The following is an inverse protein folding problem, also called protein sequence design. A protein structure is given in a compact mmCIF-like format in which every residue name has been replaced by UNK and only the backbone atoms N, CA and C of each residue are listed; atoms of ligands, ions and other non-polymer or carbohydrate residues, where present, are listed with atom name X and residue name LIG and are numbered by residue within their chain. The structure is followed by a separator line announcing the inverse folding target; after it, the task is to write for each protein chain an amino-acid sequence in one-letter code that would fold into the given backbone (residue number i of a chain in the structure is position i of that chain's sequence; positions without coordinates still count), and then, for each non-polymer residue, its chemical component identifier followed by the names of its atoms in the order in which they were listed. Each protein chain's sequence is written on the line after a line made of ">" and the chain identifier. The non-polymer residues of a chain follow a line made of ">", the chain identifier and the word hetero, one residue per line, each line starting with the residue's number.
data_IF_915073339524
#
_entry.id   IF_915073339524
#
_cell.length_a   1.000
_cell.length_b   1.000
_cell.length_c   1.000
_cell.angle_alpha   90.00
_cell.angle_beta   90.00
_cell.angle_gamma   90.00
#
_symmetry.space_group_name_H-M   'P 1'
#
loop_
_entity.id
_entity.type
_entity.pdbx_description
1 polymer ?
#
# COMPACT_ATOMS: atom_id res chain seq x y z
N UNK A 1 19.72 -3.45 9.05
CA UNK A 1 19.82 -3.49 7.86
C UNK A 1 19.24 -5.08 7.03
N UNK A 2 17.52 -4.84 6.40
CA UNK A 2 17.33 -6.03 6.37
C UNK A 2 17.82 -6.41 4.20
N UNK A 3 17.40 -7.73 4.42
CA UNK A 3 18.13 -8.37 3.18
C UNK A 3 17.49 -8.05 2.35
N UNK A 4 15.80 -7.81 2.03
CA UNK A 4 15.15 -7.05 1.06
C UNK A 4 15.47 -5.49 0.55
N UNK A 5 15.76 -4.64 1.35
CA UNK A 5 16.40 -3.43 1.60
C UNK A 5 17.74 -3.53 0.63
N UNK A 6 18.75 -4.29 1.26
CA UNK A 6 19.73 -4.61 0.42
C UNK A 6 19.87 -5.02 -0.69
N UNK A 7 18.70 -6.18 -1.43
CA UNK A 7 18.79 -6.54 -2.61
C UNK A 7 17.74 -4.95 -3.38
N UNK A 8 17.37 -4.29 -3.31
CA UNK A 8 16.86 -2.85 -3.40
C UNK A 8 18.38 -2.25 -4.34
N UNK A 9 19.44 -2.39 -4.07
CA UNK A 9 20.87 -1.12 -4.04
C UNK A 9 21.49 -2.40 -4.97
N UNK A 10 20.95 -3.47 -6.13
CA UNK A 10 21.49 -4.31 -6.81
C UNK A 10 20.38 -4.66 -7.77
N UNK A 11 21.09 -4.82 -9.01
CA UNK A 11 20.11 -4.71 -9.78
C UNK A 11 20.04 -6.55 -10.42
N UNK A 12 21.11 -7.13 -10.34
CA UNK A 12 21.32 -8.63 -10.09
C UNK A 12 21.89 -8.79 -8.56
N UNK A 13 21.26 -9.13 -7.59
CA UNK A 13 21.62 -9.50 -6.38
C UNK A 13 21.96 -10.88 -5.77
N UNK A 14 21.65 -11.49 -6.78
CA UNK A 14 22.67 -13.13 -7.26
C UNK A 14 23.91 -13.56 -7.27
N UNK A 15 23.85 -12.53 -8.47
CA UNK A 15 26.12 -12.76 -8.90
C UNK A 15 26.88 -11.21 -7.94
N UNK A 16 26.09 -10.88 -7.22
CA UNK A 16 26.88 -9.58 -6.32
C UNK A 16 27.06 -9.92 -5.17
N UNK A 17 28.58 -9.49 -4.76
CA UNK A 17 29.25 -9.70 -3.32
C UNK A 17 28.38 -9.04 -2.09
N UNK A 18 27.08 -8.46 -2.48
CA UNK A 18 26.22 -8.33 -1.12
C UNK A 18 26.16 -7.22 -0.07
N UNK A 19 27.93 -6.50 -0.76
CA UNK A 19 28.23 -5.44 0.54
C UNK A 19 27.77 -4.00 0.67
N UNK A 20 26.39 -3.87 0.45
CA UNK A 20 25.79 -2.65 0.38
C UNK A 20 25.55 -2.66 2.05
N UNK A 21 26.11 -1.13 2.59
CA UNK A 21 25.91 -0.82 3.70
C UNK A 21 26.66 -1.42 4.89
N UNK A 22 27.45 -2.19 4.21
CA UNK A 22 28.57 -3.09 5.42
C UNK A 22 29.51 -1.88 6.17
N UNK A 23 30.07 -1.43 5.48
CA UNK A 23 30.79 -0.59 6.06
C UNK A 23 30.02 0.94 7.39
N UNK A 24 28.90 1.34 6.56
CA UNK A 24 28.05 2.29 7.68
C UNK A 24 27.42 1.44 8.38
N UNK A 25 26.90 -0.14 8.65
CA UNK A 25 26.30 -0.69 9.60
C UNK A 25 27.57 -0.67 11.08
N UNK A 26 28.52 -0.75 10.52
CA UNK A 26 29.75 -0.63 11.83
C UNK A 26 29.76 0.67 12.16
N UNK A 27 29.12 1.75 11.98
CA UNK A 27 29.04 3.23 12.82
C UNK A 27 28.20 2.82 14.24
N UNK A 28 27.43 2.20 13.91
CA UNK A 28 26.27 2.14 15.12
C UNK A 28 26.88 0.82 16.00
N UNK A 29 27.86 0.58 15.84
CA UNK A 29 28.81 -0.25 16.94
C UNK A 29 30.00 0.17 17.68
N UNK A 30 30.27 1.63 17.04
CA UNK A 30 31.49 2.51 17.81
C UNK A 30 30.87 3.29 18.55
N UNK A 31 31.58 3.41 19.60
CA UNK A 31 31.07 4.79 20.37
C UNK A 31 30.82 5.93 19.41
N UNK A 32 32.22 6.71 18.73
CA UNK A 32 32.00 7.73 17.90
C UNK A 32 31.32 7.77 16.79
N UNK A 33 31.16 6.89 16.47
CA UNK A 33 30.08 6.85 15.21
C UNK A 33 28.78 6.65 15.87
N UNK A 34 28.25 6.33 17.24
CA UNK A 34 26.68 6.68 18.06
C UNK A 34 27.32 8.06 17.64
N UNK A 35 28.07 8.75 18.42
CA UNK A 35 28.05 10.06 18.65
C UNK A 35 27.98 11.03 17.69
N UNK A 36 28.73 10.99 16.32
CA UNK A 36 28.26 10.94 15.31
C UNK A 36 26.40 11.09 14.82
N UNK A 37 26.20 10.15 14.61
CA UNK A 37 24.57 9.68 14.63
C UNK A 37 24.17 10.99 15.27
N UNK A 38 24.11 10.82 16.53
CA UNK A 38 23.47 11.79 17.79
C UNK A 38 23.53 13.01 17.60
N UNK A 39 24.49 13.49 17.00
CA UNK A 39 24.77 15.05 16.70
C UNK A 39 24.17 15.46 15.16
N UNK A 40 24.17 14.09 14.62
CA UNK A 40 23.42 14.33 12.93
C UNK A 40 22.07 15.04 13.43
N UNK A 41 21.11 13.60 14.44
CA UNK A 41 19.86 13.92 14.80
C UNK A 41 19.78 15.18 15.45
N UNK A 42 20.54 15.99 16.21
CA UNK A 42 20.23 16.52 16.57
C UNK A 42 20.43 17.96 15.73
N UNK A 43 21.34 18.31 14.90
CA UNK A 43 21.57 18.77 14.04
C UNK A 43 20.18 18.93 12.81
N UNK A 44 20.04 17.91 12.51
CA UNK A 44 17.95 17.95 12.15
C UNK A 44 17.27 18.50 13.13
N UNK A 45 16.77 18.18 13.99
CA UNK A 45 16.01 18.69 15.02
C UNK A 45 16.06 20.27 14.73
N UNK A 46 16.95 20.57 14.84
CA UNK A 46 17.46 22.08 14.63
C UNK A 46 17.50 22.82 13.91
N UNK A 47 18.14 22.79 12.97
CA UNK A 47 17.86 23.08 11.16
C UNK A 47 17.12 22.92 10.31
N UNK A 48 16.51 21.62 10.48
CA UNK A 48 15.74 21.06 9.16
C UNK A 48 14.32 21.47 9.22
N UNK A 49 13.55 22.47 8.28
CA UNK A 49 11.90 22.75 8.24
C UNK A 49 11.19 21.45 7.89
N UNK A 50 11.71 20.68 7.19
CA UNK A 50 11.00 18.86 7.20
C UNK A 50 11.85 17.88 6.76
N UNK A 51 11.31 16.76 7.74
CA UNK A 51 11.63 15.97 7.99
C UNK A 51 11.24 14.90 7.43
N UNK A 52 11.77 14.04 6.94
CA UNK A 52 11.28 12.89 6.02
C UNK A 52 11.68 11.02 6.57
N UNK A 53 11.36 10.33 6.92
CA UNK A 53 11.96 8.76 7.23
C UNK A 53 12.03 8.07 6.08
N UNK A 54 12.66 7.51 5.67
CA UNK A 54 13.51 6.38 4.44
C UNK A 54 12.28 4.82 5.43
N UNK A 55 11.24 4.70 4.76
CA UNK A 55 10.38 3.62 5.39
C UNK A 55 10.96 2.20 4.15
N UNK A 56 10.26 1.42 4.53
CA UNK A 56 10.77 0.04 3.31
C UNK A 56 9.28 -0.83 3.92
N UNK A 57 8.80 -1.51 2.47
CA UNK A 57 7.99 -2.87 2.61
C UNK A 57 8.85 -3.96 2.40
N UNK A 58 7.94 -4.88 3.36
CA UNK A 58 8.24 -6.46 4.10
C UNK A 58 7.66 -7.51 3.09
N UNK A 59 7.89 -7.42 1.48
CA UNK A 59 7.60 -8.42 1.02
C UNK A 59 7.48 -10.03 0.69
N UNK A 60 8.55 -10.12 1.51
CA UNK A 60 8.50 -11.90 1.74
C UNK A 60 7.51 -11.92 2.60
N UNK A 61 7.10 -11.49 2.98
CA UNK A 61 5.33 -11.92 3.99
C UNK A 61 4.47 -11.99 3.32
N UNK A 62 4.18 -11.38 2.27
CA UNK A 62 3.31 -10.94 1.72
C UNK A 62 3.23 -12.57 0.55
N UNK A 63 2.37 -13.75 0.62
CA UNK A 63 2.45 -15.01 -0.25
C UNK A 63 1.93 -14.50 -1.41
N UNK A 64 2.49 -15.55 -2.40
CA UNK A 64 1.84 -15.35 -3.52
C UNK A 64 2.84 -14.13 -4.78
N UNK A 65 3.24 -13.34 -4.17
CA UNK A 65 4.25 -12.25 -5.07
C UNK A 65 5.80 -13.68 -5.28
N UNK A 66 6.32 -13.22 -6.73
CA UNK A 66 7.65 -13.78 -6.59
C UNK A 66 8.14 -12.71 -6.15
N UNK A 67 7.77 -11.69 -6.24
CA UNK A 67 9.09 -10.21 -5.62
C UNK A 67 9.78 -10.60 -4.39
N UNK A 68 11.11 -10.39 -4.32
CA UNK A 68 12.12 -10.52 -3.20
C UNK A 68 12.84 -9.17 -2.70
N UNK A 69 12.29 -7.65 -3.28
CA UNK A 69 13.09 -6.85 -3.31
C UNK A 69 11.90 -6.13 -3.01
N UNK A 70 12.99 -4.89 -1.74
CA UNK A 70 11.72 -4.18 -0.69
C UNK A 70 11.33 -2.79 -1.82
N UNK A 71 9.61 -2.32 -1.72
CA UNK A 71 10.05 -0.68 -1.74
C UNK A 71 10.41 0.19 -0.78
N UNK A 72 11.43 0.62 -0.91
CA UNK A 72 11.79 1.59 -0.12
C UNK A 72 10.86 2.83 -0.72
N UNK A 73 10.08 3.58 0.23
CA UNK A 73 9.88 5.17 0.25
C UNK A 73 9.88 5.86 1.03
N UNK A 74 10.17 7.71 0.25
CA UNK A 74 9.95 8.52 2.05
C UNK A 74 8.79 9.28 2.06
N UNK A 75 8.72 8.87 3.46
CA UNK A 75 7.75 9.23 4.15
C UNK A 75 7.69 10.71 4.97
N UNK A 76 6.99 12.00 4.82
CA UNK A 76 7.15 13.06 5.21
C UNK A 76 6.73 13.56 6.75
N UNK A 77 7.28 14.17 7.33
CA UNK A 77 6.48 14.23 8.49
C UNK A 77 5.89 15.46 8.37
N UNK A 78 4.65 16.24 8.70
CA UNK A 78 4.15 16.87 8.24
C UNK A 78 4.37 18.39 8.67
N UNK A 79 4.38 19.42 7.22
CA UNK A 79 4.44 20.80 7.54
C UNK A 79 4.37 20.97 5.13
N UNK A 80 3.34 21.95 5.75
CA UNK A 80 2.51 22.46 4.46
C UNK A 80 2.55 23.99 4.30
N UNK A 81 2.42 24.53 3.02
CA UNK A 81 2.99 24.22 1.49
C UNK A 81 3.36 25.61 0.89
N UNK A 82 3.46 25.47 -0.19
CA UNK A 82 4.04 26.30 -1.70
C UNK A 82 3.31 26.61 -2.76
N UNK A 83 3.04 27.31 -3.09
CA UNK A 83 2.16 27.70 -4.65
C UNK A 83 2.81 28.32 -5.59
N UNK A 84 2.62 27.89 -7.01
CA UNK A 84 2.96 28.82 -7.88
C UNK A 84 2.09 29.65 -9.02
N UNK A 85 2.18 30.52 -9.57
CA UNK A 85 1.19 31.74 -10.31
C UNK A 85 1.24 31.15 -11.32
N UNK A 86 0.83 32.25 -12.48
CA UNK A 86 0.48 31.69 -13.95
C UNK A 86 1.45 31.35 -15.22
N UNK A 87 1.39 30.27 -15.85
CA UNK A 87 2.11 29.98 -16.96
C UNK A 87 1.48 30.17 -18.58
N UNK A 88 2.36 31.75 -19.08
CA UNK A 88 2.55 31.63 -20.53
C UNK A 88 1.36 32.35 -20.99
N UNK A 89 1.46 32.68 -22.14
CA UNK A 89 0.45 34.17 -23.15
C UNK A 89 0.89 33.36 -24.41
N UNK A 90 0.12 34.36 -25.23
CA UNK A 90 -0.78 34.26 -26.68
C UNK A 90 -0.24 33.46 -27.73
N UNK A 91 0.97 32.88 -27.80
CA UNK A 91 1.42 32.13 -28.98
C UNK A 91 2.33 30.44 -27.96
N UNK A 92 2.19 29.83 -28.88
CA UNK A 92 2.91 29.78 -30.33
C UNK A 92 1.92 28.52 -31.71
N UNK A 93 2.94 29.35 -32.70
CA UNK A 93 2.21 28.61 -34.02
C UNK A 93 2.68 27.05 -34.04
N UNK A 94 2.43 26.39 -33.13
CA UNK A 94 2.61 25.36 -33.47
C UNK A 94 1.52 24.07 -33.02
N UNK A 95 1.70 22.64 -33.59
CA UNK A 95 1.16 21.98 -33.10
C UNK A 95 0.63 21.58 -31.27
N UNK A 96 -0.36 22.13 -30.75
CA UNK A 96 -0.57 21.85 -28.84
C UNK A 96 -0.61 20.66 -28.62
N UNK A 97 0.15 20.02 -27.47
CA UNK A 97 0.26 18.72 -26.98
C UNK A 97 -0.81 18.18 -26.44
N UNK A 98 -2.30 19.52 -26.02
CA UNK A 98 -3.36 18.88 -25.73
C UNK A 98 -4.03 18.32 -27.10
N UNK A 99 -3.44 18.35 -28.20
CA UNK A 99 -4.18 17.29 -29.66
C UNK A 99 -3.99 16.28 -29.07
N UNK A 100 -5.04 15.73 -29.29
CA UNK A 100 -5.52 13.86 -28.74
C UNK A 100 -4.75 13.00 -29.58
N UNK A 101 -3.56 11.79 -28.88
CA UNK A 101 -3.07 11.25 -30.08
C UNK A 101 -2.70 10.19 -29.85
N UNK A 102 -2.53 8.83 -31.06
CA UNK A 102 -2.57 7.63 -30.25
C UNK A 102 -0.66 7.57 -29.66
N UNK A 103 -1.04 7.13 -27.99
CA UNK A 103 0.17 6.86 -27.59
C UNK A 103 -0.25 5.95 -26.40
N UNK A 104 1.25 5.69 -25.62
CA UNK A 104 0.84 4.74 -24.38
C UNK A 104 -0.32 5.06 -23.79
N UNK A 105 -1.40 4.01 -23.36
CA UNK A 105 -2.26 4.32 -22.63
C UNK A 105 -2.09 3.06 -20.91
N UNK A 106 -2.37 3.55 -19.85
CA UNK A 106 -1.79 3.20 -18.92
C UNK A 106 -0.33 2.83 -17.82
N UNK A 107 -0.72 2.48 -16.85
CA UNK A 107 0.73 2.11 -16.05
C UNK A 107 0.87 3.63 -15.59
N UNK A 108 0.35 4.81 -16.13
CA UNK A 108 0.52 5.90 -15.20
C UNK A 108 0.57 6.19 -13.63
N UNK A 109 1.39 7.30 -13.31
CA UNK A 109 0.96 7.79 -12.47
C UNK A 109 -0.21 8.59 -11.95
N UNK A 110 -1.06 8.14 -11.27
CA UNK A 110 -2.29 8.29 -10.85
C UNK A 110 -2.22 8.73 -8.83
N UNK A 111 -3.49 9.96 -8.81
CA UNK A 111 -4.06 10.09 -7.57
C UNK A 111 -5.05 9.81 -7.11
N UNK A 112 -6.03 8.95 -6.71
CA UNK A 112 -7.11 8.93 -6.51
C UNK A 112 -7.30 9.51 -4.72
N UNK A 113 -8.46 10.49 -4.90
CA UNK A 113 -8.24 11.01 -3.56
C UNK A 113 -9.71 10.89 -2.65
N UNK A 114 -9.98 10.95 -1.40
CA UNK A 114 -11.34 11.14 -0.51
C UNK A 114 -11.89 9.35 -0.74
N UNK A 115 -10.77 8.82 -0.46
CA UNK A 115 -11.02 6.84 -0.44
C UNK A 115 -11.42 6.57 1.59
N UNK A 116 -13.01 6.66 1.47
CA UNK A 116 -12.84 6.03 2.77
C UNK A 116 -12.29 4.96 3.70
N UNK A 117 -11.90 4.63 4.90
CA UNK A 117 -11.70 3.53 4.92
C UNK A 117 -12.42 2.87 5.30
N UNK A 118 -12.95 1.74 5.06
CA UNK A 118 -14.04 0.79 5.26
C UNK A 118 -13.62 0.00 6.55
N UNK A 119 -12.47 -0.22 6.71
CA UNK A 119 -12.02 -1.55 7.59
C UNK A 119 -10.31 -1.66 7.73
N UNK A 120 -10.31 -1.49 9.08
CA UNK A 120 -8.30 -2.02 9.15
C UNK A 120 -8.93 -3.71 9.46
N UNK A 121 -8.35 -4.50 9.26
CA UNK A 121 -8.63 -5.90 9.88
C UNK A 121 -6.39 -6.43 10.05
N UNK A 122 -6.45 -6.62 11.31
CA UNK A 122 -5.25 -6.30 11.63
C UNK A 122 -5.12 -7.57 12.60
N UNK A 123 -3.66 -8.66 11.93
CA UNK A 123 -3.52 -10.14 12.15
C UNK A 123 -3.12 -10.09 13.95
N UNK A 124 -4.37 -11.39 14.61
CA UNK A 124 -4.40 -11.83 15.68
C UNK A 124 -5.75 -10.74 16.31
N UNK A 125 -6.19 -9.56 15.80
CA UNK A 125 -7.19 -9.30 16.03
C UNK A 125 -9.06 -10.19 15.69
N UNK A 126 -9.81 -9.45 15.89
CA UNK A 126 -11.15 -10.10 15.49
C UNK A 126 -11.60 -9.24 14.03
N UNK A 127 -10.36 -8.39 14.05
CA UNK A 127 -10.87 -7.73 12.91
C UNK A 127 -10.26 -7.93 11.75
N UNK A 128 -8.96 -9.02 11.51
CA UNK A 128 -8.80 -9.44 10.47
C UNK A 128 -9.75 -10.59 9.86
N UNK A 129 -10.63 -11.32 10.55
CA UNK A 129 -11.77 -12.01 9.76
C UNK A 129 -12.37 -11.33 9.35
N UNK A 130 -13.17 -11.84 7.99
CA UNK A 130 -14.33 -10.81 7.30
C UNK A 130 -15.83 -11.05 7.72
N UNK A 131 -15.42 -11.36 8.97
CA UNK A 131 -17.27 -11.70 9.82
C UNK A 131 -17.18 -10.07 10.44
N UNK A 132 -18.84 -9.61 10.25
CA UNK A 132 -18.94 -8.71 10.94
C UNK A 132 -20.10 -9.06 12.50
N UNK A 133 -20.39 -7.33 12.58
CA UNK A 133 -21.49 -8.25 14.22
C UNK A 133 -22.96 -8.25 13.96
N UNK A 134 -23.19 -9.05 12.64
CA UNK A 134 -24.26 -9.31 12.07
C UNK A 134 -24.20 -10.25 11.15
N UNK A 135 -23.29 -10.79 10.48
CA UNK A 135 -22.88 -11.80 10.17
C UNK A 135 -21.42 -12.68 10.91
N UNK A 136 -21.63 -13.50 11.42
CA UNK A 136 -20.62 -13.94 12.21
C UNK A 136 -20.53 -15.29 11.85
N UNK A 137 -20.62 -15.83 10.14
CA UNK A 137 -19.70 -16.30 9.31
C UNK A 137 -18.87 -16.64 8.80
N UNK A 138 -17.20 -17.57 9.87
CA UNK A 138 -16.23 -18.09 9.54
C UNK A 138 -15.86 -17.44 8.31
N UNK A 139 -15.07 -16.62 7.39
CA UNK A 139 -15.02 -15.99 6.70
C UNK A 139 -13.64 -15.78 5.93
N UNK A 140 -12.72 -17.31 5.20
CA UNK A 140 -11.27 -17.33 5.06
C UNK A 140 -10.54 -16.43 4.46
N UNK A 141 -11.26 -16.45 3.08
CA UNK A 141 -10.76 -16.00 1.91
C UNK A 141 -11.38 -14.85 1.12
N UNK A 142 -10.92 -13.51 0.33
CA UNK A 142 -11.22 -12.51 -0.07
C UNK A 142 -11.21 -13.47 -1.32
N UNK A 143 -12.24 -12.86 -2.81
CA UNK A 143 -12.29 -13.38 -3.86
C UNK A 143 -10.75 -12.91 -4.89
N UNK A 144 -9.91 -14.00 -5.58
CA UNK A 144 -9.12 -13.42 -6.37
C UNK A 144 -7.76 -12.98 -5.36
N UNK A 145 -7.91 -13.31 -4.44
CA UNK A 145 -6.93 -12.72 -3.55
C UNK A 145 -6.35 -13.88 -3.26
N UNK A 146 -7.18 -14.78 -2.17
CA UNK A 146 -6.64 -15.85 -1.47
C UNK A 146 -6.87 -15.59 -0.07
N UNK A 147 -6.31 -16.56 0.84
CA UNK A 147 -6.52 -16.66 2.39
C UNK A 147 -5.33 -14.94 2.33
N UNK A 148 -5.71 -13.89 3.24
CA UNK A 148 -4.78 -12.49 3.53
C UNK A 148 -4.38 -13.20 5.08
N UNK A 149 -3.12 -13.32 4.82
CA UNK A 149 -2.44 -13.54 6.02
C UNK A 149 -1.99 -12.29 6.68
N UNK A 150 -1.55 -11.55 6.24
CA UNK A 150 -0.84 -10.41 6.75
C UNK A 150 -2.11 -9.24 6.77
N UNK A 151 -1.82 -7.78 7.38
CA UNK A 151 -2.79 -6.91 7.89
C UNK A 151 -3.09 -6.48 6.21
N UNK A 152 -4.60 -6.05 6.32
CA UNK A 152 -5.46 -5.69 5.40
C UNK A 152 -6.30 -4.23 5.76
N UNK A 153 -7.15 -3.70 4.50
CA UNK A 153 -7.69 -2.29 4.71
C UNK A 153 -8.15 -2.61 3.39
N UNK A 154 -10.09 -2.50 3.72
CA UNK A 154 -10.71 -1.89 2.70
C UNK A 154 -11.03 -0.70 2.66
N UNK A 155 -10.79 -0.41 1.22
CA UNK A 155 -11.08 1.04 0.90
C UNK A 155 -12.16 1.10 0.20
N UNK A 156 -13.06 2.51 0.25
CA UNK A 156 -14.55 2.68 -0.65
C UNK A 156 -13.91 2.78 -2.51
N UNK A 157 -14.49 1.65 -2.88
CA UNK A 157 -14.67 1.13 -4.53
C UNK A 157 -13.51 0.78 -5.18
N UNK A 158 -13.30 1.63 -6.34
CA UNK A 158 -11.70 1.14 -6.70
C UNK A 158 -10.74 1.84 -6.52
N UNK A 159 -8.83 0.76 -7.19
CA UNK A 159 -8.02 1.46 -6.46
C UNK A 159 -7.42 1.26 -7.79
N UNK A 160 -6.42 2.66 -8.13
CA UNK A 160 -5.48 2.78 -9.73
C UNK A 160 -4.21 1.21 -9.42
N UNK A 161 -4.47 0.59 -11.02
CA UNK A 161 -3.72 -0.41 -11.11
C UNK A 161 -3.91 -2.16 -11.06
N UNK A 162 -3.35 -3.01 -11.43
CA UNK A 162 -4.12 -4.11 -11.49
C UNK A 162 -3.83 -5.18 -9.77
N UNK A 163 -3.72 -5.75 -9.68
CA UNK A 163 -4.08 -6.68 -8.33
C UNK A 163 -2.42 -7.68 -8.34
N UNK A 164 -1.99 -6.73 -6.82
CA UNK A 164 -0.56 -7.19 -6.66
C UNK A 164 0.61 -6.44 -6.92
N UNK A 165 -0.39 -4.95 -7.42
CA UNK A 165 0.48 -3.68 -8.19
C UNK A 165 0.65 -3.23 -6.38
N UNK A 166 1.77 -2.21 -5.96
CA UNK A 166 1.93 -1.77 -4.59
C UNK A 166 0.93 -0.40 -5.13
N UNK A 167 0.26 0.01 -4.02
CA UNK A 167 0.02 1.01 -3.86
C UNK A 167 0.55 2.13 -2.82
N UNK A 168 0.79 3.18 -2.61
CA UNK A 168 0.79 3.95 -1.85
C UNK A 168 -0.24 5.03 -1.00
N UNK A 169 -0.47 4.88 -0.03
CA UNK A 169 -1.60 5.70 1.03
C UNK A 169 -1.09 6.58 1.06
N UNK A 170 -1.83 7.70 1.14
CA UNK A 170 -1.33 9.14 1.91
C UNK A 170 -2.41 9.54 2.63
N UNK A 171 -2.17 10.32 4.14
CA UNK A 171 -3.42 11.40 4.36
C UNK A 171 -3.67 12.50 3.60
N UNK A 172 -5.10 12.30 3.38
CA UNK A 172 -5.56 13.54 2.39
C UNK A 172 -5.35 14.98 3.23
N UNK A 173 -4.51 15.80 1.53
CA UNK A 173 -3.67 16.76 1.99
C UNK A 173 -4.93 18.17 2.73
N UNK A 174 -6.32 17.83 2.72
CA UNK A 174 -7.18 18.22 2.90
C UNK A 174 -7.97 18.39 4.06
N UNK A 175 -8.34 19.09 5.14
CA UNK A 175 -9.09 18.57 6.60
C UNK A 175 -10.81 18.90 5.86
N UNK A 176 -10.94 17.22 5.70
CA UNK A 176 -12.65 16.84 5.31
C UNK A 176 -13.39 17.24 6.40
N UNK A 177 -14.17 17.78 5.50
CA UNK A 177 -15.64 18.38 6.54
C UNK A 177 -16.78 17.76 6.10
N UNK A 178 -17.11 17.16 4.98
CA UNK A 178 -17.95 16.63 4.31
C UNK A 178 -18.76 15.19 5.54
N UNK A 179 -20.07 15.50 6.01
CA UNK A 179 -20.85 14.42 6.47
C UNK A 179 -20.00 13.37 5.98
N UNK A 180 -20.35 13.24 5.16
CA UNK A 180 -19.95 11.42 4.63
C UNK A 180 -18.14 11.23 4.93
N UNK A 181 -17.51 11.98 5.63
CA UNK A 181 -15.94 11.86 5.77
C UNK A 181 -16.26 12.00 7.45
N UNK A 182 -17.26 13.07 8.25
CA UNK A 182 -16.53 13.22 9.43
C UNK A 182 -18.03 12.19 10.51
N UNK A 183 -18.97 12.18 9.71
CA UNK A 183 -19.94 11.12 10.40
C UNK A 183 -19.48 9.74 9.85
N UNK A 184 -20.75 8.70 10.65
CA UNK A 184 -20.01 7.40 10.51
C UNK A 184 -18.58 6.51 10.72
N UNK A 185 -18.39 5.99 11.44
CA UNK A 185 -17.71 4.77 12.26
C UNK A 185 -18.47 4.20 11.36
N UNK A 186 -18.00 3.32 10.27
CA UNK A 186 -18.95 2.65 9.42
C UNK A 186 -18.95 1.23 10.09
N UNK A 187 -20.50 0.53 10.79
CA UNK A 187 -20.90 -0.38 10.93
C UNK A 187 -20.80 -1.58 9.81
N UNK A 188 -20.05 -2.19 9.20
CA UNK A 188 -20.15 -3.27 8.19
C UNK A 188 -21.37 -4.30 8.46
N UNK A 189 -21.96 -3.99 7.86
CA UNK A 189 -22.92 -5.37 8.28
C UNK A 189 -22.94 -6.55 7.53
N UNK A 190 -22.21 -6.20 6.21
CA UNK A 190 -21.99 -7.96 6.25
C UNK A 190 -20.62 -7.83 4.72
N UNK A 191 -19.58 -8.72 4.72
CA UNK A 191 -18.88 -8.66 3.53
C UNK A 191 -18.67 -9.87 2.58
N UNK A 192 -19.20 -9.97 1.73
CA UNK A 192 -19.27 -10.95 0.38
C UNK A 192 -17.47 -11.61 -0.03
N UNK A 193 -17.72 -12.73 0.37
CA UNK A 193 -16.70 -13.91 -0.21
C UNK A 193 -16.78 -14.86 -1.01
N UNK A 194 -17.45 -14.17 -1.81
CA UNK A 194 -18.55 -15.48 -3.10
C UNK A 194 -17.31 -15.46 -4.08
N UNK A 195 -17.56 -16.50 -5.04
CA UNK A 195 -16.36 -16.34 -5.58
C UNK A 195 -16.49 -16.04 -7.05
N UNK A 196 -16.32 -14.91 -7.36
CA UNK A 196 -16.21 -13.54 -8.32
C UNK A 196 -15.97 -14.55 -9.68
N UNK A 197 -15.66 -15.63 -10.10
CA UNK A 197 -15.11 -16.69 -11.05
C UNK A 197 -16.19 -16.67 -11.64
N UNK A 198 -17.02 -16.02 -12.28
CA UNK A 198 -18.60 -16.61 -12.81
C UNK A 198 -19.85 -16.16 -11.81
N UNK A 199 -20.71 -16.64 -11.56
CA UNK A 199 -21.97 -16.41 -10.40
C UNK A 199 -21.71 -17.30 -9.14
N UNK A 200 -20.81 -16.07 -8.32
CA UNK A 200 -20.62 -16.98 -7.06
C UNK A 200 -21.96 -16.94 -6.16
N UNK A 201 -22.37 -17.61 -5.63
CA UNK A 201 -23.98 -18.19 -5.04
C UNK A 201 -23.53 -18.37 -3.30
N UNK A 202 -21.87 -19.16 -2.67
CA UNK A 202 -21.83 -19.48 -1.70
C UNK A 202 -21.04 -18.52 -1.10
N UNK A 203 -20.71 -18.12 0.48
CA UNK A 203 -19.41 -17.52 1.02
C UNK A 203 -18.57 -18.07 1.47
N UNK A 204 -18.79 -19.57 2.03
CA UNK A 204 -17.56 -20.44 2.54
C UNK A 204 -17.49 -21.85 1.48
N UNK A 205 -16.55 -22.37 1.71
CA UNK A 205 -16.47 -24.15 0.52
C UNK A 205 -17.51 -24.85 1.96
N UNK A 206 -17.08 -24.87 2.64
CA UNK A 206 -18.53 -25.48 3.39
C UNK A 206 -19.91 -25.75 3.14
N UNK A 207 -20.50 -24.09 3.14
CA UNK A 207 -21.65 -23.82 2.95
C UNK A 207 -21.93 -24.62 1.36
N UNK A 208 -20.75 -24.27 0.06
CA UNK A 208 -21.25 -24.92 -0.74
C UNK A 208 -20.88 -26.86 -0.83
N UNK A 209 -20.45 -27.37 0.24
CA UNK A 209 -20.16 -28.41 0.13
C UNK A 209 -21.64 -29.44 0.80
N UNK A 210 -22.07 -28.67 1.83
CA UNK A 210 -23.46 -28.59 2.41
C UNK A 210 -24.39 -28.51 1.38
N UNK A 211 -24.57 -27.65 0.26
CA UNK A 211 -25.97 -27.47 -0.21
C UNK A 211 -25.37 -28.51 -1.60
N UNK A 212 -24.78 -28.85 -2.06
CA UNK A 212 -24.58 -29.80 -2.89
C UNK A 212 -24.31 -31.42 -2.30
N UNK A 213 -24.03 -31.47 -1.34
CA UNK A 213 -24.04 -32.81 -0.54
C UNK A 213 -22.00 -33.02 -1.56
N UNK A 214 -22.68 -34.73 -1.34
CA UNK A 214 -21.46 -35.39 -1.76
C UNK A 214 -21.38 -35.48 -3.46
N UNK A 215 -21.08 -34.75 -3.86
CA UNK A 215 -20.79 -35.05 -5.29
C UNK A 215 -19.01 -35.46 -5.69
N UNK A 216 -19.52 -36.52 -6.73
CA UNK A 216 -18.16 -37.19 -7.42
C UNK A 216 -17.36 -36.13 -7.53
N UNK A 217 -16.15 -36.24 -7.62
CA UNK A 217 -14.81 -35.39 -7.98
C UNK A 217 -14.81 -36.03 -9.64
N UNK A 218 -14.68 -35.39 -10.62
CA UNK A 218 -13.73 -36.34 -11.97
C UNK A 218 -12.45 -35.07 -11.36
#
# INVERSE_FOLDING_TARGET
>A
MSEEVRRRFYKNGAKSKKKAFTKYSKKHETEDGKKDIQTHLEKMMKLCTVIRVLTHTQIRKMKGLRQKKAHLNEIQIIVVSARVACIGAWHPARVSYTVARAGQNGYHHRTEMNKKIYRLGKVGEETHTAMTEFDRTEKERFPHYGIVKDDYLLIRGCCVGPKKRVVTLRQTLLKQTSRVALEEEIKLKFIDTSSNGGHGRFQTAEEKAKFYGRVFKA
#
